data_IF_331628974208
#
_entry.id   IF_331628974208
#
_cell.length_a   1.000
_cell.length_b   1.000
_cell.length_c   1.000
_cell.angle_alpha   90.00
_cell.angle_beta   90.00
_cell.angle_gamma   90.00
#
_symmetry.space_group_name_H-M   'P 1'
#
loop_
_entity.id
_entity.type
_entity.pdbx_description
1 polymer ?
#
# COMPACT_ATOMS: atom_id res chain seq x y z
N UNK A 1 -69.14 2.36 26.93
CA UNK A 1 -70.21 3.58 26.57
C UNK A 1 -68.71 3.78 25.23
N UNK A 2 -68.97 3.67 23.74
CA UNK A 2 -69.31 4.20 22.72
C UNK A 2 -68.31 5.12 22.82
N UNK A 3 -67.62 5.82 21.49
CA UNK A 3 -67.35 5.60 19.68
C UNK A 3 -66.25 6.51 19.68
N UNK A 4 -65.61 5.55 18.23
CA UNK A 4 -66.31 5.82 17.23
C UNK A 4 -65.61 7.49 16.95
N UNK A 5 -64.36 7.71 15.74
CA UNK A 5 -64.53 8.95 15.01
C UNK A 5 -63.04 8.84 13.65
N UNK A 6 -63.66 7.76 12.58
CA UNK A 6 -62.71 7.65 11.51
C UNK A 6 -63.08 9.58 11.12
N UNK A 7 -61.48 9.96 10.73
CA UNK A 7 -61.72 10.77 10.22
C UNK A 7 -60.28 10.61 8.85
N UNK A 8 -60.85 10.35 7.98
CA UNK A 8 -60.16 10.22 6.35
C UNK A 8 -59.53 11.86 5.92
N UNK A 9 -58.48 11.68 5.78
CA UNK A 9 -57.48 13.10 5.17
C UNK A 9 -57.32 12.44 3.82
N UNK A 10 -57.93 13.24 2.32
CA UNK A 10 -57.77 12.67 0.81
C UNK A 10 -56.41 13.19 0.57
N UNK A 11 -55.62 12.69 -0.16
CA UNK A 11 -54.68 12.82 -0.85
C UNK A 11 -54.28 13.92 -1.64
N UNK A 12 -53.16 14.42 -1.76
CA UNK A 12 -52.34 15.40 -2.03
C UNK A 12 -51.19 15.06 -3.02
N UNK A 13 -51.77 14.40 -4.61
CA UNK A 13 -50.90 14.22 -5.36
C UNK A 13 -49.57 15.40 -5.56
N UNK A 14 -48.17 15.53 -5.35
CA UNK A 14 -47.22 16.06 -6.13
C UNK A 14 -45.94 15.39 -6.36
N UNK A 15 -45.68 15.31 -7.81
CA UNK A 15 -44.31 15.10 -8.14
C UNK A 15 -43.65 14.42 -8.04
N UNK A 16 -43.42 13.17 -8.21
CA UNK A 16 -42.11 12.74 -8.49
C UNK A 16 -41.26 13.26 -9.18
N UNK A 17 -40.04 13.55 -8.57
CA UNK A 17 -38.70 14.08 -9.03
C UNK A 17 -37.80 13.00 -8.61
N UNK A 18 -37.99 11.98 -9.95
CA UNK A 18 -37.33 11.09 -9.77
C UNK A 18 -35.31 11.99 -10.54
N UNK A 19 -34.98 11.74 -9.49
CA UNK A 19 -33.14 12.13 -9.11
C UNK A 19 -33.16 10.43 -10.39
N UNK A 20 -32.84 11.26 -11.66
CA UNK A 20 -31.80 10.17 -12.59
C UNK A 20 -30.72 10.22 -12.18
N UNK A 21 -30.12 8.67 -11.54
CA UNK A 21 -29.08 8.27 -11.24
C UNK A 21 -28.24 8.46 -12.60
N UNK A 22 -27.72 8.97 -12.77
CA UNK A 22 -27.13 9.25 -14.00
C UNK A 22 -25.65 8.05 -13.91
N UNK A 23 -25.63 7.20 -14.02
CA UNK A 23 -24.88 5.91 -14.41
C UNK A 23 -23.91 6.54 -14.75
N UNK A 24 -22.50 6.96 -14.03
CA UNK A 24 -21.43 7.15 -14.77
C UNK A 24 -21.03 5.52 -15.72
N UNK A 25 -21.28 5.87 -16.72
CA UNK A 25 -21.05 4.87 -17.78
C UNK A 25 -19.51 5.63 -17.92
N UNK A 26 -18.28 4.90 -17.55
CA UNK A 26 -16.75 5.39 -17.72
C UNK A 26 -16.66 5.25 -19.22
N UNK A 27 -17.00 6.33 -20.30
CA UNK A 27 -16.34 6.56 -21.54
C UNK A 27 -14.89 5.85 -21.50
N UNK A 28 -14.73 4.74 -22.52
CA UNK A 28 -13.67 3.88 -22.58
C UNK A 28 -12.20 4.45 -22.82
N UNK A 29 -11.81 5.63 -21.46
CA UNK A 29 -10.28 5.09 -21.67
C UNK A 29 -9.40 4.29 -21.67
N UNK A 30 -8.27 4.03 -22.81
CA UNK A 30 -7.28 3.06 -22.11
C UNK A 30 -7.04 3.03 -21.27
N UNK A 31 -7.32 1.81 -20.34
CA UNK A 31 -7.09 1.29 -18.99
C UNK A 31 -5.22 1.57 -18.81
N UNK A 32 -4.81 2.35 -18.12
CA UNK A 32 -3.08 2.20 -18.13
C UNK A 32 -2.80 0.81 -17.80
N UNK A 33 -1.80 0.42 -18.17
CA UNK A 33 -1.67 -0.71 -18.01
C UNK A 33 -0.68 -0.92 -16.12
N UNK A 34 -1.30 -1.55 -15.63
CA UNK A 34 -0.94 -2.01 -14.33
C UNK A 34 0.71 -2.19 -14.28
N UNK A 35 1.94 -1.59 -13.19
CA UNK A 35 2.96 -1.93 -13.34
C UNK A 35 2.93 -3.19 -12.21
N UNK A 36 2.46 -4.21 -12.55
CA UNK A 36 2.96 -5.34 -11.57
C UNK A 36 4.31 -5.39 -10.81
N UNK A 37 4.71 -5.61 -10.13
CA UNK A 37 6.18 -6.16 -9.53
C UNK A 37 5.96 -7.05 -7.66
N UNK A 38 7.34 -7.66 -7.89
CA UNK A 38 7.53 -8.66 -6.95
C UNK A 38 8.71 -9.21 -6.89
N UNK A 39 9.26 -10.31 -5.74
CA UNK A 39 10.73 -10.80 -6.19
C UNK A 39 10.69 -12.10 -6.81
N UNK A 40 12.20 -12.22 -7.51
CA UNK A 40 12.13 -12.97 -8.45
C UNK A 40 13.35 -13.84 -7.54
N UNK A 41 13.37 -15.25 -8.04
CA UNK A 41 14.36 -16.10 -7.27
C UNK A 41 15.36 -16.91 -8.24
N UNK A 42 16.07 -15.27 -8.57
CA UNK A 42 17.19 -15.85 -9.51
C UNK A 42 18.29 -15.60 -8.56
N UNK A 43 19.14 -16.45 -8.44
CA UNK A 43 20.24 -16.47 -7.31
C UNK A 43 21.11 -15.70 -8.03
N UNK A 44 21.72 -13.98 -8.38
CA UNK A 44 22.54 -13.57 -8.73
C UNK A 44 22.81 -12.00 -8.76
N UNK A 45 23.69 -11.05 -8.30
CA UNK A 45 24.21 -9.78 -8.66
C UNK A 45 24.51 -9.49 -9.67
N UNK A 46 24.45 -9.84 -10.97
CA UNK A 46 24.19 -9.19 -12.02
C UNK A 46 22.74 -8.37 -12.08
N UNK A 47 22.75 -7.01 -12.33
CA UNK A 47 22.13 -6.06 -12.23
C UNK A 47 20.96 -6.48 -13.66
N UNK A 48 21.91 -6.99 -14.83
CA UNK A 48 20.95 -6.92 -16.27
C UNK A 48 20.44 -8.47 -16.04
N UNK A 49 21.07 -9.30 -15.40
CA UNK A 49 20.46 -10.56 -15.55
C UNK A 49 18.95 -10.53 -14.35
N UNK A 50 18.83 -10.03 -13.50
CA UNK A 50 17.69 -9.65 -12.37
C UNK A 50 16.49 -8.83 -12.89
N UNK A 51 17.37 -7.69 -14.00
CA UNK A 51 16.25 -6.89 -14.66
C UNK A 51 15.43 -7.52 -15.71
N UNK A 52 16.10 -8.76 -16.37
CA UNK A 52 15.80 -9.24 -17.51
C UNK A 52 15.25 -10.30 -16.59
N UNK A 53 15.12 -11.07 -15.76
CA UNK A 53 14.19 -12.23 -15.02
C UNK A 53 13.05 -11.43 -14.87
N UNK A 54 12.81 -9.75 -14.01
CA UNK A 54 11.25 -9.39 -13.73
C UNK A 54 10.63 -9.15 -15.30
N UNK A 55 11.13 -8.83 -16.35
CA UNK A 55 10.43 -8.88 -17.67
C UNK A 55 9.99 -9.59 -18.42
N UNK A 56 10.95 -11.14 -17.99
CA UNK A 56 10.62 -12.20 -18.52
C UNK A 56 9.27 -12.97 -17.67
N UNK A 57 8.98 -12.67 -16.68
CA UNK A 57 7.84 -12.91 -15.52
C UNK A 57 6.79 -11.70 -15.87
N UNK A 58 7.08 -10.64 -17.03
CA UNK A 58 6.37 -9.40 -16.88
C UNK A 58 6.05 -8.65 -16.13
N UNK A 59 6.88 -8.74 -15.10
CA UNK A 59 6.84 -7.84 -14.25
C UNK A 59 7.21 -6.20 -14.77
N UNK A 60 6.78 -5.17 -14.42
CA UNK A 60 7.00 -3.80 -14.83
C UNK A 60 8.05 -2.76 -13.48
N UNK A 61 7.83 -2.92 -12.49
CA UNK A 61 8.33 -3.02 -10.81
C UNK A 61 8.95 -4.25 -10.20
N UNK A 62 9.99 -3.72 -9.27
CA UNK A 62 11.00 -4.54 -8.60
C UNK A 62 11.23 -3.97 -7.54
N UNK A 63 11.71 -4.63 -6.22
CA UNK A 63 12.39 -4.22 -5.15
C UNK A 63 13.36 -3.92 -5.50
N UNK A 64 14.21 -2.96 -4.37
CA UNK A 64 15.79 -2.73 -4.83
C UNK A 64 15.97 -3.86 -4.14
N UNK A 65 17.39 -4.36 -5.39
CA UNK A 65 17.83 -5.44 -4.69
C UNK A 65 18.62 -5.41 -3.56
N UNK A 66 18.92 -6.74 -2.87
CA UNK A 66 19.51 -6.29 -1.24
C UNK A 66 20.95 -5.88 -0.96
N UNK A 67 21.74 -6.44 -2.75
CA UNK A 67 23.21 -5.73 -2.63
C UNK A 67 23.45 -4.49 -3.04
N UNK A 68 22.44 -3.45 -3.41
CA UNK A 68 22.42 -2.10 -3.45
C UNK A 68 22.89 -1.28 -2.23
N UNK A 69 23.86 -0.59 -2.66
CA UNK A 69 24.25 -0.02 -0.87
C UNK A 69 25.03 1.73 -1.26
N UNK A 70 24.60 2.80 -0.29
CA UNK A 70 25.53 3.76 -1.05
C UNK A 70 26.45 3.78 -0.53
N UNK A 71 27.60 2.62 0.14
CA UNK A 71 29.30 2.44 -0.47
C UNK A 71 29.44 2.19 -1.56
N UNK A 72 28.65 1.30 -2.12
CA UNK A 72 28.95 0.94 -3.68
C UNK A 72 27.66 1.55 -5.24
N UNK A 73 28.15 3.03 -5.34
CA UNK A 73 27.36 4.21 -6.37
C UNK A 73 27.47 3.58 -7.50
N UNK A 74 28.59 2.64 -7.73
CA UNK A 74 28.64 2.37 -9.51
C UNK A 74 27.95 1.23 -9.18
N UNK A 75 27.54 0.06 -8.37
CA UNK A 75 26.66 -0.92 -8.58
C UNK A 75 25.36 -0.26 -8.38
N UNK A 76 24.84 0.89 -7.67
CA UNK A 76 23.38 1.39 -7.66
C UNK A 76 23.22 2.48 -8.89
N UNK A 77 24.26 2.38 -9.80
CA UNK A 77 23.99 3.22 -11.32
C UNK A 77 23.73 2.23 -12.15
N UNK A 78 24.63 1.31 -12.39
CA UNK A 78 24.42 -0.37 -12.68
C UNK A 78 23.13 -0.61 -13.03
N UNK A 79 22.49 -0.86 -11.60
CA UNK A 79 21.08 -1.21 -11.41
C UNK A 79 19.87 -0.34 -12.00
N UNK A 80 20.36 1.14 -11.23
CA UNK A 80 19.13 2.19 -12.20
C UNK A 80 19.27 1.84 -13.79
N UNK A 81 20.25 1.32 -14.69
CA UNK A 81 20.53 1.59 -15.94
C UNK A 81 19.81 0.50 -16.20
N UNK A 82 20.17 -0.45 -16.16
CA UNK A 82 19.81 -2.20 -16.53
C UNK A 82 18.16 -2.24 -16.05
N UNK A 83 17.98 -2.37 -14.85
CA UNK A 83 16.40 -1.74 -14.61
C UNK A 83 15.61 -0.77 -15.59
N UNK A 84 15.85 0.01 -15.62
CA UNK A 84 15.46 1.00 -16.91
C UNK A 84 15.84 0.82 -18.14
N UNK A 85 16.78 -0.14 -18.78
CA UNK A 85 16.64 -0.49 -20.15
C UNK A 85 15.36 -1.76 -20.47
N UNK A 86 14.96 -2.43 -19.03
CA UNK A 86 14.00 -3.37 -19.80
C UNK A 86 12.73 -2.71 -19.00
N UNK A 87 12.65 -1.35 -18.94
CA UNK A 87 11.20 -0.86 -18.11
C UNK A 87 10.75 -1.50 -17.07
N UNK A 88 11.74 -1.52 -16.23
CA UNK A 88 11.14 -1.90 -15.22
C UNK A 88 11.62 -0.97 -14.27
N UNK A 89 10.33 -0.44 -13.20
CA UNK A 89 10.74 0.69 -12.06
C UNK A 89 11.47 -0.34 -11.02
N UNK A 90 12.40 0.61 -10.04
CA UNK A 90 12.60 0.37 -8.78
C UNK A 90 11.46 0.76 -8.26
N UNK A 91 10.41 -0.03 -7.63
CA UNK A 91 9.11 0.41 -6.86
C UNK A 91 9.71 0.76 -5.60
N UNK A 92 10.39 0.08 -4.47
CA UNK A 92 10.44 0.03 -3.01
C UNK A 92 11.90 0.03 -2.76
N UNK A 93 12.44 1.09 -1.77
CA UNK A 93 13.67 0.54 -0.91
C UNK A 93 12.88 0.18 0.78
N UNK A 94 12.71 -1.35 0.88
CA UNK A 94 12.19 -1.30 2.77
C UNK A 94 13.80 -1.13 3.25
N UNK A 95 13.18 -0.08 4.43
CA UNK A 95 13.59 -0.19 5.14
C UNK A 95 13.48 -1.11 6.77
N UNK A 96 12.05 -1.63 7.00
CA UNK A 96 11.64 -2.45 7.87
C UNK A 96 12.70 -2.88 9.35
N UNK A 97 12.47 -1.44 9.87
CA UNK A 97 13.23 -1.64 11.15
C UNK A 97 12.07 -0.32 12.49
N UNK A 98 11.70 -1.04 13.45
CA UNK A 98 11.00 -0.62 14.36
C UNK A 98 11.33 1.63 15.10
N UNK A 99 11.06 2.29 14.48
CA UNK A 99 11.74 3.28 14.62
C UNK A 99 10.72 3.90 16.13
N UNK A 100 10.22 2.91 16.54
CA UNK A 100 9.79 3.36 17.98
C UNK A 100 9.85 2.19 19.31
N UNK A 101 11.27 1.40 18.46
CA UNK A 101 11.44 0.66 19.61
C UNK A 101 11.88 1.08 21.28
N UNK A 102 10.92 0.16 22.47
CA UNK A 102 11.11 0.62 23.72
C UNK A 102 12.78 0.94 24.21
N UNK A 103 13.80 -0.07 23.65
CA UNK A 103 15.34 0.36 23.87
C UNK A 103 15.62 1.45 23.06
N UNK A 104 15.84 2.47 24.03
CA UNK A 104 16.28 3.87 23.51
C UNK A 104 17.81 3.75 22.54
N UNK A 105 18.43 2.95 22.87
CA UNK A 105 19.60 2.90 22.00
C UNK A 105 19.24 2.37 20.47
N UNK A 106 18.29 0.93 20.68
CA UNK A 106 17.77 0.50 19.15
C UNK A 106 17.00 1.48 18.54
N UNK A 107 15.96 2.17 19.29
CA UNK A 107 15.13 3.10 18.10
C UNK A 107 16.48 4.12 17.77
N UNK A 108 17.20 4.83 18.18
CA UNK A 108 18.54 5.45 17.45
C UNK A 108 18.97 4.77 16.07
N UNK A 109 19.27 3.48 16.56
CA UNK A 109 19.77 2.84 15.34
C UNK A 109 19.06 2.13 14.41
N UNK A 110 17.80 1.74 14.73
CA UNK A 110 16.46 2.19 13.72
C UNK A 110 16.62 3.64 13.20
N UNK A 111 16.90 4.35 13.22
CA UNK A 111 16.32 5.70 12.68
C UNK A 111 17.27 5.65 11.82
N UNK A 112 18.79 5.77 12.23
CA UNK A 112 19.59 6.18 11.90
C UNK A 112 19.86 4.84 10.24
N UNK A 113 19.17 3.86 10.56
CA UNK A 113 18.88 2.92 9.33
C UNK A 113 18.70 3.31 8.20
N UNK A 114 17.22 4.05 8.73
CA UNK A 114 16.17 4.29 7.89
C UNK A 114 16.29 5.54 7.17
N UNK A 115 17.06 6.30 7.78
CA UNK A 115 18.13 7.30 6.80
C UNK A 115 18.80 7.08 5.69
N UNK A 116 19.42 6.20 6.25
CA UNK A 116 20.47 5.87 4.85
C UNK A 116 19.52 4.86 4.12
N UNK A 117 18.49 4.29 4.76
CA UNK A 117 17.64 3.43 3.48
C UNK A 117 16.95 4.15 2.43
N UNK A 118 16.08 5.36 3.04
CA UNK A 118 15.74 6.63 2.28
C UNK A 118 16.45 7.69 1.56
N UNK A 119 18.08 7.42 2.05
CA UNK A 119 19.20 8.17 1.04
C UNK A 119 19.27 7.36 -0.18
N UNK A 120 19.45 5.84 -0.01
CA UNK A 120 19.71 4.91 -1.09
C UNK A 120 18.72 5.00 -2.06
N UNK A 121 17.40 4.92 -1.91
CA UNK A 121 15.89 4.91 -2.55
C UNK A 121 16.03 6.53 -3.82
N UNK A 122 17.08 7.98 -2.55
CA UNK A 122 16.43 8.80 -3.94
C UNK A 122 17.93 8.48 -4.88
N UNK A 123 18.95 7.57 -4.32
CA UNK A 123 20.42 7.61 -5.34
C UNK A 123 19.54 6.99 -6.23
N UNK A 124 19.29 5.96 -6.24
CA UNK A 124 18.66 4.75 -6.89
C UNK A 124 17.58 5.16 -7.62
N UNK A 125 16.79 6.56 -7.29
CA UNK A 125 15.54 6.75 -8.11
C UNK A 125 13.87 5.80 -8.04
N UNK A 126 14.20 5.19 -7.11
CA UNK A 126 13.09 4.52 -6.15
C UNK A 126 12.00 5.35 -6.32
N UNK A 127 10.52 4.83 -6.59
CA UNK A 127 9.49 5.13 -6.20
C UNK A 127 9.25 5.83 -4.56
N UNK A 128 9.76 4.81 -3.42
CA UNK A 128 9.83 4.98 -2.56
C UNK A 128 10.88 4.05 -1.58
N UNK A 129 11.14 5.15 -0.50
CA UNK A 129 11.93 4.43 1.26
C UNK A 129 10.39 4.09 1.60
N UNK A 130 9.95 2.45 2.11
CA UNK A 130 8.62 2.51 3.00
C UNK A 130 9.40 1.63 3.82
N UNK A 131 8.56 2.14 5.45
CA UNK A 131 8.60 1.33 6.83
C UNK A 131 7.55 1.01 7.37
N UNK A 132 7.26 0.74 8.24
CA UNK A 132 5.93 1.18 9.28
C UNK A 132 6.55 2.13 10.34
N UNK A 133 5.76 2.57 10.84
CA UNK A 133 5.59 3.35 12.01
C UNK A 133 6.52 2.44 13.23
N UNK A 134 6.05 1.21 13.25
CA UNK A 134 7.01 0.09 14.11
C UNK A 134 6.30 -0.02 15.10
N UNK A 135 6.06 -0.22 16.95
CA UNK A 135 5.91 -0.41 17.68
C UNK A 135 5.94 -0.76 19.31
N UNK A 136 5.54 -0.11 20.36
CA UNK A 136 6.03 -0.33 21.94
C UNK A 136 5.96 -1.97 22.40
N UNK A 137 5.56 -2.64 21.49
CA UNK A 137 5.69 -4.34 21.86
C UNK A 137 7.07 -4.56 21.95
N UNK A 138 7.59 -5.25 22.84
CA UNK A 138 9.22 -6.08 23.22
C UNK A 138 9.54 -7.18 22.54
N UNK A 139 8.45 -8.24 22.18
CA UNK A 139 8.30 -8.93 21.75
C UNK A 139 8.02 -9.26 20.00
N UNK A 140 7.88 -8.43 19.61
CA UNK A 140 7.34 -7.97 18.15
C UNK A 140 7.47 -6.78 17.54
N UNK A 141 9.01 -6.31 17.06
CA UNK A 141 8.49 -4.86 16.11
C UNK A 141 7.40 -4.17 15.66
N UNK A 142 6.76 -5.51 15.23
CA UNK A 142 5.56 -4.69 14.12
C UNK A 142 4.00 -4.93 14.93
N UNK A 143 4.54 -6.20 16.25
CA UNK A 143 3.12 -6.50 16.99
C UNK A 143 2.07 -5.22 17.70
N UNK A 144 0.73 -6.08 18.04
CA UNK A 144 0.35 -5.27 19.03
C UNK A 144 0.71 -4.67 20.16
N UNK A 145 -0.01 -3.29 20.37
CA UNK A 145 0.57 -2.44 21.34
C UNK A 145 -0.29 -1.51 22.10
N UNK A 146 -1.24 -1.56 23.09
CA UNK A 146 -2.16 -0.45 23.35
C UNK A 146 -1.31 1.35 23.21
N UNK A 147 -0.65 1.24 23.26
CA UNK A 147 -0.10 2.64 23.33
C UNK A 147 0.86 2.82 21.54
N UNK A 148 0.33 2.08 20.93
CA UNK A 148 0.52 2.28 19.37
C UNK A 148 -0.24 3.31 18.86
N UNK A 149 -1.51 3.20 19.52
CA UNK A 149 -3.02 4.17 19.54
C UNK A 149 -2.87 5.34 20.03
N UNK A 150 -2.24 5.74 20.38
CA UNK A 150 -2.15 6.99 21.58
C UNK A 150 -1.45 8.25 20.78
N UNK A 151 -1.82 9.82 20.83
CA UNK A 151 -1.18 10.38 20.47
C UNK A 151 0.07 10.48 20.54
N UNK A 152 0.56 9.94 21.65
CA UNK A 152 2.16 10.11 21.99
C UNK A 152 2.79 9.17 20.84
N UNK A 153 2.23 7.99 20.64
CA UNK A 153 3.10 7.29 19.61
C UNK A 153 2.49 7.94 18.13
N UNK A 154 1.29 8.71 17.80
CA UNK A 154 1.43 9.72 16.30
C UNK A 154 2.58 10.88 16.59
N UNK A 155 2.39 11.35 17.71
CA UNK A 155 3.46 12.13 17.36
C UNK A 155 4.93 12.33 17.56
N UNK A 156 5.36 10.69 18.07
CA UNK A 156 6.80 10.11 17.89
C UNK A 156 6.93 9.81 16.41
N UNK A 157 5.67 9.40 15.65
CA UNK A 157 6.19 9.09 14.07
C UNK A 157 5.67 9.95 13.35
N UNK A 158 5.28 11.52 13.54
CA UNK A 158 5.53 12.64 12.98
C UNK A 158 6.50 12.99 13.61
N UNK A 159 7.32 12.75 14.42
CA UNK A 159 8.88 13.45 14.41
C UNK A 159 9.97 12.93 13.81
N UNK A 160 10.07 11.25 13.61
CA UNK A 160 10.68 10.37 13.08
C UNK A 160 10.39 10.76 11.44
N UNK A 161 9.41 11.14 10.99
CA UNK A 161 8.84 11.20 9.80
C UNK A 161 9.69 12.39 9.01
N UNK A 162 9.63 13.50 9.97
CA UNK A 162 10.33 14.81 9.99
C UNK A 162 11.69 14.77 9.69
N UNK A 163 12.30 13.74 10.46
CA UNK A 163 13.55 14.30 10.92
C UNK A 163 14.00 13.46 9.60
N UNK A 164 13.95 11.83 9.48
CA UNK A 164 14.47 10.91 7.98
C UNK A 164 14.50 12.42 6.63
N UNK A 165 13.12 12.85 6.48
CA UNK A 165 13.12 13.78 5.21
C UNK A 165 14.04 14.79 5.27
N UNK A 166 13.99 15.88 6.62
CA UNK A 166 14.87 16.70 6.99
C UNK A 166 16.03 16.37 6.66
N UNK A 167 16.93 15.46 7.24
CA UNK A 167 18.00 14.99 6.71
C UNK A 167 18.59 14.38 5.50
N UNK A 168 17.42 13.61 4.86
CA UNK A 168 17.96 13.42 3.41
C UNK A 168 17.48 14.02 2.24
N UNK A 169 16.94 14.96 2.42
CA UNK A 169 16.06 16.09 1.75
C UNK A 169 16.15 15.39 0.25
N UNK A 170 15.13 14.06 0.03
CA UNK A 170 15.23 13.66 -0.67
C UNK A 170 14.48 14.34 -2.23
N UNK A 171 15.11 14.12 -3.65
CA UNK A 171 14.69 15.14 -4.51
C UNK A 171 13.87 13.88 -5.07
N UNK A 172 14.23 12.62 -5.62
CA UNK A 172 13.94 11.97 -6.41
C UNK A 172 12.89 10.88 -6.33
N UNK A 173 12.52 10.32 -4.93
CA UNK A 173 12.05 9.32 -4.06
C UNK A 173 10.47 10.07 -2.92
N UNK A 174 9.92 9.40 -2.77
CA UNK A 174 9.38 9.69 -1.31
C UNK A 174 9.56 8.66 -0.30
N UNK A 175 9.50 9.36 1.24
CA UNK A 175 9.27 8.58 2.27
C UNK A 175 7.89 8.19 2.07
N UNK A 176 7.75 6.81 3.43
CA UNK A 176 6.48 6.48 3.16
C UNK A 176 6.24 5.87 4.20
N UNK A 177 5.03 5.78 5.06
CA UNK A 177 5.09 4.57 5.95
C UNK A 177 3.76 3.59 5.82
N UNK A 178 4.28 2.29 5.76
CA UNK A 178 2.72 1.63 5.59
C UNK A 178 1.84 1.55 6.87
N UNK A 179 0.15 1.68 6.34
CA UNK A 179 -0.75 1.48 6.64
C UNK A 179 -0.86 -0.07 7.67
N UNK A 180 -0.99 0.06 8.93
CA UNK A 180 -1.38 -1.11 9.60
C UNK A 180 -2.25 -1.48 10.65
N UNK A 181 -2.97 -2.28 10.61
CA UNK A 181 -3.84 -2.61 11.57
C UNK A 181 -4.30 -2.40 13.19
N UNK A 182 -3.07 -2.09 13.83
CA UNK A 182 -2.77 -2.07 14.93
C UNK A 182 -1.95 -0.87 15.63
N UNK A 183 -1.61 -0.28 14.41
CA UNK A 183 -0.36 1.03 14.91
C UNK A 183 -1.00 2.08 14.04
N UNK A 184 -0.61 3.20 14.06
CA UNK A 184 -1.37 4.59 13.25
C UNK A 184 -0.18 4.58 11.85
N UNK A 185 -0.53 4.78 10.63
CA UNK A 185 -1.84 5.20 10.56
C UNK A 185 -2.79 3.49 10.05
N UNK A 186 -3.98 3.88 10.63
CA UNK A 186 -4.52 2.42 10.97
C UNK A 186 -5.77 2.11 9.90
N UNK A 187 -5.90 3.34 9.01
CA UNK A 187 -6.91 3.60 8.05
C UNK A 187 -6.78 4.98 7.14
N UNK A 188 -7.44 5.33 6.35
CA UNK A 188 -7.34 6.30 5.10
C UNK A 188 -7.49 7.68 6.26
N UNK A 189 -8.25 7.86 7.11
CA UNK A 189 -8.12 9.13 8.29
C UNK A 189 -7.43 9.52 8.97
N UNK A 190 -6.48 8.39 9.72
CA UNK A 190 -5.45 8.62 10.24
C UNK A 190 -3.84 8.30 9.66
N UNK A 191 -3.79 8.07 8.13
CA UNK A 191 -2.90 8.77 7.10
C UNK A 191 -2.77 10.03 6.36
N UNK A 192 -4.28 10.03 6.49
CA UNK A 192 -4.67 11.67 5.89
C UNK A 192 -4.00 12.70 7.00
N UNK A 193 -4.20 12.45 8.48
CA UNK A 193 -3.76 13.41 9.69
C UNK A 193 -2.50 13.08 9.43
N UNK A 194 -1.52 11.74 9.73
CA UNK A 194 -0.11 11.85 9.21
C UNK A 194 0.36 12.80 8.00
N UNK A 195 -0.21 12.81 7.04
CA UNK A 195 0.42 13.70 6.12
C UNK A 195 0.51 15.08 6.32
N UNK A 196 -0.92 15.15 7.05
CA UNK A 196 -0.67 16.84 7.05
C UNK A 196 -0.31 17.17 8.49
N UNK A 197 -0.13 16.57 9.23
CA UNK A 197 0.71 16.80 10.58
C UNK A 197 2.73 16.33 10.02
N UNK A 198 2.94 15.59 9.38
CA UNK A 198 4.09 15.65 8.70
C UNK A 198 4.75 17.11 8.52
N UNK A 199 3.92 17.31 7.23
CA UNK A 199 3.76 18.84 6.33
C UNK A 199 5.15 18.76 5.89
N UNK A 200 5.63 17.82 4.77
CA UNK A 200 6.76 17.41 4.50
C UNK A 200 6.27 17.34 2.65
N UNK A 201 6.71 18.05 1.70
CA UNK A 201 6.29 17.40 0.32
C UNK A 201 6.99 16.43 -0.26
N UNK A 202 8.07 15.79 0.74
CA UNK A 202 8.45 14.18 0.27
C UNK A 202 7.74 13.21 0.40
N UNK A 203 7.18 13.11 1.81
CA UNK A 203 6.34 12.38 2.42
C UNK A 203 4.98 11.84 1.65
N UNK A 204 4.73 10.89 1.08
CA UNK A 204 3.96 10.12 0.33
C UNK A 204 2.99 8.77 1.02
N UNK A 205 2.41 8.42 0.29
CA UNK A 205 1.54 6.86 0.85
C UNK A 205 2.08 5.80 0.49
N UNK A 206 2.40 5.04 1.07
CA UNK A 206 2.91 3.53 0.69
C UNK A 206 1.41 2.63 0.90
N UNK A 207 0.54 2.27 0.24
CA UNK A 207 -1.23 1.73 0.39
C UNK A 207 -1.10 0.01 0.39
N UNK A 208 -1.03 -0.26 1.82
CA UNK A 208 -1.69 -1.68 1.51
C UNK A 208 -3.09 -1.81 2.31
N UNK A 209 -4.23 -2.03 1.17
CA UNK A 209 -5.47 -2.02 1.87
C UNK A 209 -5.73 -3.36 2.37
N UNK A 210 -5.06 -4.03 2.31
CA UNK A 210 -4.85 -5.70 3.61
C UNK A 210 -5.13 -5.35 4.93
N UNK A 211 -4.13 -4.80 5.23
CA UNK A 211 -3.43 -4.57 6.56
C UNK A 211 -4.78 -3.50 7.26
N UNK A 212 -5.47 -2.66 6.22
CA UNK A 212 -6.73 -1.91 6.27
C UNK A 212 -8.06 -2.77 7.09
N UNK A 213 -7.91 -3.85 6.31
CA UNK A 213 -8.77 -4.83 6.41
C UNK A 213 -9.44 -5.34 8.03
N UNK A 214 -9.88 -5.09 8.74
CA UNK A 214 -9.87 -5.32 10.24
C UNK A 214 -10.82 -5.37 11.22
N UNK A 215 -11.57 -5.58 9.88
CA UNK A 215 -13.33 -5.90 10.79
C UNK A 215 -14.02 -6.44 9.83
N UNK A 216 -15.39 -7.80 10.16
CA UNK A 216 -16.20 -8.20 9.36
C UNK A 216 -16.59 -7.56 8.26
N UNK A 217 -17.21 -5.82 8.69
CA UNK A 217 -18.25 -5.17 7.65
C UNK A 217 -16.49 -4.17 6.43
N UNK A 218 -15.24 -4.44 6.63
CA UNK A 218 -14.84 -4.25 6.25
C UNK A 218 -13.94 -5.37 5.09
N UNK A 219 -14.12 -6.43 5.44
CA UNK A 219 -14.12 -7.59 4.49
C UNK A 219 -14.97 -8.01 3.87
N UNK A 220 -16.37 -7.86 4.21
CA UNK A 220 -17.06 -8.09 3.18
C UNK A 220 -17.77 -6.90 2.38
N UNK A 221 -17.08 -5.81 2.91
CA UNK A 221 -17.20 -4.84 2.08
C UNK A 221 -15.94 -4.16 1.81
N UNK A 222 -15.26 -4.59 1.06
CA UNK A 222 -13.47 -3.90 0.79
C UNK A 222 -13.41 -3.44 -0.45
N UNK A 223 -14.46 -3.68 -1.41
CA UNK A 223 -14.75 -2.46 -2.00
C UNK A 223 -15.03 -0.82 -1.91
N UNK A 224 -15.79 -1.18 -0.94
CA UNK A 224 -16.12 0.37 -0.34
C UNK A 224 -14.56 1.14 0.08
N UNK A 225 -14.31 0.12 1.06
CA UNK A 225 -12.62 0.56 1.47
C UNK A 225 -11.77 0.54 1.19
N UNK A 226 -11.26 0.07 -0.35
CA UNK A 226 -10.61 0.53 -1.22
C UNK A 226 -10.73 1.75 -1.75
N UNK A 227 -12.39 2.15 -2.58
CA UNK A 227 -12.95 3.32 -2.88
C UNK A 227 -12.10 4.28 -1.94
N UNK A 228 -12.65 4.19 -0.56
CA UNK A 228 -12.44 5.07 0.35
C UNK A 228 -10.56 5.78 0.34
N UNK A 229 -9.85 4.43 0.48
CA UNK A 229 -8.29 4.60 0.53
C UNK A 229 -7.94 5.76 -0.62
N UNK A 230 -8.73 5.70 -2.25
CA UNK A 230 -8.03 6.06 -3.11
C UNK A 230 -8.68 7.41 -3.44
N UNK A 231 -9.88 7.77 -2.86
CA UNK A 231 -10.61 8.98 -2.90
C UNK A 231 -9.93 9.89 -1.58
N UNK A 232 -9.56 9.76 -0.50
CA UNK A 232 -8.72 10.16 0.66
C UNK A 232 -7.20 10.35 0.37
N UNK A 233 -6.64 9.47 -0.06
CA UNK A 233 -4.82 9.19 -0.66
C UNK A 233 -4.36 9.27 -1.56
N UNK A 234 -5.45 9.41 -2.46
CA UNK A 234 -4.92 8.75 -4.04
C UNK A 234 -4.26 10.17 -4.38
N UNK A 235 -3.95 11.48 -4.28
CA UNK A 235 -2.97 12.45 -4.55
C UNK A 235 -1.47 12.23 -4.12
N UNK A 236 -1.56 11.26 -3.07
CA UNK A 236 -0.11 11.08 -2.60
C UNK A 236 0.41 9.42 -2.61
N UNK A 237 -0.19 8.75 -3.14
CA UNK A 237 -0.20 7.07 -3.25
C UNK A 237 1.09 7.24 -4.49
N UNK A 238 2.12 6.67 -3.88
CA UNK A 238 3.69 6.31 -4.66
C UNK A 238 3.96 4.62 -4.61
N UNK A 239 3.17 3.75 -3.93
CA UNK A 239 3.33 2.54 -4.11
C UNK A 239 1.98 1.52 -3.50
N UNK A 240 1.45 0.47 -4.28
CA UNK A 240 0.70 -0.47 -3.08
C UNK A 240 1.36 -1.42 -2.89
N UNK A 241 1.07 -2.58 -1.95
CA UNK A 241 1.14 -3.52 -1.97
C UNK A 241 -0.57 -4.89 -2.51
N UNK A 242 0.10 -6.02 -2.99
CA UNK A 242 -0.93 -6.95 -3.50
C UNK A 242 -0.98 -8.11 -2.18
N UNK A 243 -1.49 -8.26 -1.57
CA UNK A 243 -1.77 -9.35 -0.70
C UNK A 243 -3.65 -10.04 -1.18
N UNK A 244 -3.59 -10.89 -0.55
CA UNK A 244 -5.14 -11.31 -0.31
C UNK A 244 -5.77 -11.55 1.18
N UNK A 245 -6.76 -11.71 1.52
CA UNK A 245 -7.65 -11.94 2.75
C UNK A 245 -8.39 -12.88 2.87
N UNK A 246 -8.51 -13.85 3.03
CA UNK A 246 -9.28 -14.92 3.90
C UNK A 246 -10.33 -14.97 5.13
N UNK A 247 -10.92 -15.44 5.16
CA UNK A 247 -11.78 -15.14 6.54
C UNK A 247 -11.53 -16.59 7.17
N UNK A 248 -10.44 -17.21 8.24
CA UNK A 248 -10.53 -18.13 8.90
C UNK A 248 -11.87 -18.53 10.12
N UNK A 249 -12.46 -19.56 9.85
CA UNK A 249 -13.36 -20.14 10.80
C UNK A 249 -13.02 -20.45 11.97
N UNK A 250 -12.99 -19.57 13.25
CA UNK A 250 -12.90 -19.44 14.70
C UNK A 250 -14.46 -18.12 15.17
N UNK A 251 -14.02 -18.43 16.47
CA UNK A 251 -15.20 -17.45 17.47
C UNK A 251 -14.85 -16.23 17.14
N UNK A 252 -13.55 -16.07 17.04
CA UNK A 252 -13.24 -14.40 17.19
C UNK A 252 -12.84 -14.28 15.68
N UNK A 253 -12.89 -12.85 15.29
CA UNK A 253 -12.61 -12.89 14.23
C UNK A 253 -11.09 -12.81 13.32
N UNK A 254 -10.97 -13.32 12.50
CA UNK A 254 -9.26 -13.95 12.26
C UNK A 254 -9.29 -13.53 10.81
N UNK A 255 -8.10 -12.80 10.55
CA UNK A 255 -8.41 -13.05 8.66
C UNK A 255 -6.31 -13.25 8.75
N UNK A 256 -6.49 -14.33 7.54
CA UNK A 256 -5.42 -14.81 7.17
C UNK A 256 -5.04 -14.63 5.66
N UNK A 257 -3.59 -14.12 5.59
CA UNK A 257 -3.19 -13.66 4.18
C UNK A 257 -2.90 -14.73 3.33
N UNK A 258 -3.27 -15.02 2.01
CA UNK A 258 -3.43 -15.75 1.31
C UNK A 258 -2.83 -15.33 0.04
N UNK A 259 -2.69 -16.28 -0.88
CA UNK A 259 -2.45 -16.00 -2.62
C UNK A 259 -3.15 -15.15 -3.39
N UNK A 260 -3.17 -14.02 -3.97
CA UNK A 260 -3.98 -13.24 -4.18
C UNK A 260 -4.87 -14.24 -5.81
N UNK A 261 -6.21 -14.25 -5.24
CA UNK A 261 -7.54 -14.55 -6.12
C UNK A 261 -7.68 -15.55 -5.30
N UNK A 262 -7.12 -16.05 -4.14
CA UNK A 262 -7.37 -17.09 -3.26
C UNK A 262 -8.71 -16.92 -2.05
N UNK A 263 -8.73 -15.58 -1.82
CA UNK A 263 -8.99 -14.63 -0.88
C UNK A 263 -10.32 -14.49 -1.55
N UNK A 264 -10.50 -12.78 -0.95
CA UNK A 264 -11.63 -11.92 -0.92
C UNK A 264 -11.65 -10.79 -1.20
N UNK A 265 -9.97 -9.77 -1.34
CA UNK A 265 -9.88 -9.02 -2.25
C UNK A 265 -10.67 -8.47 -3.31
N UNK A 266 -11.42 -7.27 -3.63
CA UNK A 266 -11.84 -6.97 -4.80
C UNK A 266 -11.02 -6.57 -5.35
N UNK A 267 -9.82 -7.42 -6.05
CA UNK A 267 -8.88 -6.94 -7.06
C UNK A 267 -9.50 -6.15 -8.57
N UNK A 268 -10.60 -6.51 -8.51
CA UNK A 268 -11.27 -5.54 -9.78
C UNK A 268 -11.47 -4.45 -9.90
N UNK A 269 -11.65 -3.99 -8.18
CA UNK A 269 -12.16 -2.37 -7.58
C UNK A 269 -10.79 -1.81 -7.59
N UNK A 270 -9.68 -2.51 -6.97
CA UNK A 270 -8.17 -2.18 -6.42
C UNK A 270 -7.76 -1.50 -8.31
N UNK A 271 -7.97 -2.88 -8.81
CA UNK A 271 -6.67 -2.50 -9.98
C UNK A 271 -7.51 -1.18 -11.02
N UNK A 272 -8.79 -0.65 -11.16
CA UNK A 272 -9.57 0.40 -11.52
C UNK A 272 -9.11 1.37 -11.15
N UNK A 273 -9.45 1.22 -9.05
CA UNK A 273 -8.12 2.58 -8.70
C UNK A 273 -7.12 3.07 -8.92
N UNK A 274 -5.91 1.83 -8.92
CA UNK A 274 -4.84 2.39 -9.50
C UNK A 274 -4.85 2.91 -10.73
N UNK A 275 -5.80 2.79 -12.06
CA UNK A 275 -5.32 2.51 -12.85
C UNK A 275 -6.18 3.90 -13.44
N UNK A 276 -7.02 4.55 -12.58
CA UNK A 276 -7.65 6.15 -12.45
C UNK A 276 -6.24 7.21 -11.56
N UNK A 277 -5.05 6.70 -11.62
CA UNK A 277 -4.17 7.54 -10.74
C UNK A 277 -3.17 8.27 -12.24
N UNK A 278 -3.28 9.78 -11.84
CA UNK A 278 -2.59 10.34 -12.97
C UNK A 278 -1.10 9.76 -12.81
N UNK A 279 -0.66 9.05 -12.51
CA UNK A 279 0.65 8.76 -12.37
C UNK A 279 0.79 7.10 -12.15
N UNK A 280 2.01 6.76 -12.77
CA UNK A 280 2.43 5.79 -12.91
C UNK A 280 2.70 4.67 -11.34
N UNK A 281 2.08 3.93 -10.74
CA UNK A 281 2.01 3.21 -9.53
C UNK A 281 1.93 2.02 -9.53
N UNK A 282 3.34 1.27 -9.25
CA UNK A 282 3.40 -0.02 -9.00
C UNK A 282 2.75 -0.54 -8.01
N UNK A 283 1.90 -1.88 -8.41
CA UNK A 283 1.47 -2.89 -7.55
C UNK A 283 2.60 -3.91 -6.91
N UNK A 284 2.51 -4.42 -5.95
CA UNK A 284 3.77 -5.31 -5.23
C UNK A 284 3.36 -6.25 -4.77
N UNK A 285 3.74 -7.66 -5.56
CA UNK A 285 3.12 -9.10 -4.66
C UNK A 285 4.24 -8.66 -3.54
N UNK A 286 3.21 -9.36 -2.33
CA UNK A 286 4.39 -9.74 -1.15
C UNK A 286 3.81 -10.89 -0.03
N UNK A 287 4.39 -11.10 0.87
CA UNK A 287 4.02 -12.28 1.85
C UNK A 287 3.77 -13.41 1.51
N UNK A 288 4.03 -13.89 0.40
CA UNK A 288 3.72 -15.40 -0.04
C UNK A 288 4.91 -15.91 0.35
N UNK A 289 5.18 -17.25 0.32
CA UNK A 289 5.76 -18.47 0.92
C UNK A 289 6.49 -19.23 -0.13
N UNK A 290 6.65 -19.01 -1.50
CA UNK A 290 7.40 -19.70 -2.29
C UNK A 290 7.16 -19.09 -3.59
N UNK A 291 8.08 -19.27 -4.33
CA UNK A 291 7.83 -18.88 -5.86
C UNK A 291 6.72 -19.42 -6.96
N UNK A 292 6.27 -20.60 -6.34
CA UNK A 292 4.83 -20.95 -6.99
C UNK A 292 3.87 -20.39 -6.80
N UNK A 293 3.88 -19.58 -5.72
CA UNK A 293 2.35 -19.06 -5.06
C UNK A 293 2.72 -17.41 -5.21
N UNK A 294 3.85 -17.17 -5.20
CA UNK A 294 4.36 -15.51 -6.01
C UNK A 294 3.66 -16.04 -7.35
N UNK A 295 3.95 -16.96 -8.37
CA UNK A 295 3.77 -16.77 -9.89
C UNK A 295 2.06 -16.84 -10.03
N UNK A 296 1.50 -18.30 -8.92
CA UNK A 296 -0.24 -17.97 -9.08
C UNK A 296 -0.37 -16.43 -8.58
N UNK A 297 -0.29 -15.82 -7.78
CA UNK A 297 -0.64 -14.51 -7.62
C UNK A 297 -0.14 -13.65 -8.51
N UNK A 298 0.84 -13.63 -9.29
CA UNK A 298 1.05 -12.86 -10.30
C UNK A 298 0.29 -13.28 -11.49
N UNK A 299 0.20 -14.55 -12.31
CA UNK A 299 -1.04 -14.94 -12.84
C UNK A 299 -2.32 -14.96 -13.36
N UNK A 300 -2.62 -14.64 -11.85
CA UNK A 300 -4.35 -13.96 -11.54
C UNK A 300 -4.40 -12.52 -11.60
N UNK A 301 -3.33 -11.93 -11.14
CA UNK A 301 -3.85 -10.12 -11.45
C UNK A 301 -3.67 -9.95 -12.97
N UNK A 302 -2.50 -10.57 -13.60
CA UNK A 302 -1.94 -10.30 -14.99
C UNK A 302 -3.23 -10.58 -15.96
N UNK A 303 -3.82 -11.76 -15.49
CA UNK A 303 -5.23 -12.40 -15.93
C UNK A 303 -6.27 -11.27 -15.84
N UNK A 304 -6.43 -10.52 -14.88
CA UNK A 304 -7.42 -9.64 -14.69
C UNK A 304 -7.11 -8.25 -15.54
N UNK A 305 -6.06 -7.80 -15.35
CA UNK A 305 -5.58 -6.65 -16.45
C UNK A 305 -5.72 -7.10 -17.91
N UNK A 306 -5.26 -8.04 -18.11
CA UNK A 306 -5.47 -8.64 -19.63
C UNK A 306 -7.08 -8.72 -20.30
N UNK A 307 -8.07 -9.07 -19.01
CA UNK A 307 -9.93 -8.81 -18.86
C UNK A 307 -9.68 -10.67 -19.13
N UNK A 308 -8.98 -11.34 -19.23
CA UNK A 308 -8.61 -13.02 -18.97
C UNK A 308 -9.67 -14.09 -17.72
N UNK A 309 -9.50 -12.72 -16.85
CA UNK A 309 -10.68 -13.10 -15.47
C UNK A 309 -11.61 -12.50 -15.53
N UNK A 310 -12.26 -13.03 -15.00
CA UNK A 310 -13.71 -11.93 -14.63
C UNK A 310 -14.03 -11.95 -13.21
#
# INVERSE_FOLDING_TARGET
>A
MKMSRRTAIKLGVAGALAASVDGFASEGGARRGIRLGGPVFLETQDPALLAREHRRLGYGAAYCPEFASLSDLKTVREIEQEFAAENVIIAEVGAWRNMLDPDAAKRKENLDYVVQRCALADEIGARCCVDIAGSYNKGSWFGPHPGNLTPEFFEQTVANCRHILDQVKPKRTRFTIEMMGWSVPDGPDSYLQLIKAVDRKPFAVHLDVCNGINSPRRFYDNAAFIRECFQKLGPWIVSCHAKDLKWEIEYNVHFKEVVPGTGRLDYVTYLDEIARLDRDVPLMLEHLSSAAEYDEGRKYIMGLVAGTWR
#
